data_IF_277813429638
#
_entry.id   IF_277813429638
#
_cell.length_a   1.000
_cell.length_b   1.000
_cell.length_c   1.000
_cell.angle_alpha   90.00
_cell.angle_beta   90.00
_cell.angle_gamma   90.00
#
_symmetry.space_group_name_H-M   'P 1'
#
loop_
_entity.id
_entity.type
_entity.pdbx_description
1 polymer ?
#
# COMPACT_ATOMS: atom_id res chain seq x y z
N UNK A 1 25.63 -14.48 -37.31
CA UNK A 1 25.09 -12.59 -37.24
C UNK A 1 23.33 -12.76 -36.62
N UNK A 2 23.41 -12.29 -35.73
CA UNK A 2 21.82 -12.44 -34.66
C UNK A 2 20.68 -11.26 -35.33
N UNK A 3 20.48 -10.98 -36.75
CA UNK A 3 19.90 -10.59 -37.49
C UNK A 3 18.70 -10.79 -37.49
N UNK A 4 17.46 -10.19 -36.85
CA UNK A 4 15.92 -10.43 -37.04
C UNK A 4 15.69 -10.29 -38.63
N UNK A 5 14.56 -11.10 -39.12
CA UNK A 5 13.77 -11.41 -40.52
C UNK A 5 13.16 -9.47 -40.91
N UNK A 6 13.03 -9.08 -39.47
CA UNK A 6 12.21 -7.62 -39.87
C UNK A 6 13.71 -6.90 -40.26
N UNK A 7 14.61 -6.78 -39.90
CA UNK A 7 15.78 -6.05 -39.98
C UNK A 7 16.41 -6.03 -41.08
N UNK A 8 16.41 -7.38 -41.67
CA UNK A 8 16.39 -8.02 -42.86
C UNK A 8 16.16 -7.19 -44.37
N UNK A 9 14.71 -7.27 -43.85
CA UNK A 9 13.22 -6.93 -44.36
C UNK A 9 13.09 -4.89 -44.67
N UNK A 10 13.89 -4.04 -43.51
CA UNK A 10 13.98 -3.09 -43.94
C UNK A 10 15.49 -2.24 -44.26
N UNK A 11 16.07 -3.11 -44.35
CA UNK A 11 17.39 -3.03 -45.28
C UNK A 11 17.06 -3.05 -46.73
N UNK A 12 16.30 -4.26 -47.36
CA UNK A 12 16.17 -4.57 -48.31
C UNK A 12 15.22 -3.77 -48.93
N UNK A 13 14.21 -2.97 -48.55
CA UNK A 13 13.44 -2.01 -48.63
C UNK A 13 14.03 -0.84 -48.53
N UNK A 14 15.02 -0.33 -47.78
CA UNK A 14 16.23 1.21 -47.51
C UNK A 14 16.91 0.86 -49.13
N UNK A 15 17.28 -0.28 -49.89
CA UNK A 15 17.86 -0.63 -51.31
C UNK A 15 17.11 -0.57 -52.23
N UNK A 16 15.86 -0.24 -52.42
CA UNK A 16 14.40 -0.30 -53.46
C UNK A 16 14.46 -1.72 -54.38
N UNK A 17 14.65 -2.65 -53.42
CA UNK A 17 14.76 -3.89 -53.32
C UNK A 17 13.16 -4.20 -53.28
N UNK A 18 12.00 -4.66 -54.32
CA UNK A 18 10.83 -5.56 -54.16
C UNK A 18 10.71 -6.84 -53.86
N UNK A 19 10.19 -7.11 -53.47
CA UNK A 19 9.97 -8.71 -52.77
C UNK A 19 8.47 -8.93 -53.03
N UNK A 20 8.75 -10.00 -54.38
CA UNK A 20 7.17 -10.90 -54.31
C UNK A 20 6.77 -11.50 -53.19
N UNK A 21 5.54 -10.91 -52.80
CA UNK A 21 4.93 -11.64 -51.40
C UNK A 21 4.34 -12.78 -52.30
N UNK A 22 4.33 -13.95 -51.63
CA UNK A 22 4.24 -15.49 -52.06
C UNK A 22 2.39 -14.61 -52.11
N UNK A 23 2.24 -14.91 -53.20
CA UNK A 23 0.60 -15.11 -53.50
C UNK A 23 0.05 -15.87 -52.09
N UNK A 24 -1.04 -15.20 -51.31
CA UNK A 24 -1.50 -15.79 -49.95
C UNK A 24 -2.74 -16.67 -50.64
N UNK A 25 -2.89 -18.19 -50.66
CA UNK A 25 -3.75 -18.80 -51.45
C UNK A 25 -5.03 -18.74 -50.44
N UNK A 26 -5.65 -17.90 -51.21
CA UNK A 26 -6.97 -17.84 -50.59
C UNK A 26 -7.68 -18.84 -50.92
N UNK A 27 -7.66 -19.73 -50.57
CA UNK A 27 -8.48 -20.99 -50.55
C UNK A 27 -9.82 -20.94 -50.09
N UNK A 28 -10.89 -20.47 -50.30
CA UNK A 28 -12.02 -20.46 -49.37
C UNK A 28 -11.79 -22.17 -49.05
N UNK A 29 -12.01 -21.93 -47.10
CA UNK A 29 -12.55 -23.95 -46.84
C UNK A 29 -13.75 -23.83 -47.03
N UNK A 30 -14.09 -25.29 -48.03
CA UNK A 30 -15.54 -25.64 -48.37
C UNK A 30 -16.11 -25.69 -46.90
N UNK A 31 -17.06 -26.22 -46.62
CA UNK A 31 -18.23 -26.55 -45.43
C UNK A 31 -17.80 -27.94 -44.72
N UNK A 32 -17.92 -28.79 -45.83
CA UNK A 32 -16.92 -30.51 -45.11
C UNK A 32 -15.64 -29.59 -44.35
N UNK A 33 -14.67 -29.20 -45.09
CA UNK A 33 -13.66 -28.99 -44.58
C UNK A 33 -13.46 -28.04 -42.77
N UNK A 34 -14.90 -27.07 -42.88
CA UNK A 34 -15.06 -26.42 -41.61
C UNK A 34 -15.08 -27.23 -40.63
N UNK A 35 -16.12 -28.62 -41.18
CA UNK A 35 -16.92 -29.25 -40.17
C UNK A 35 -15.48 -30.02 -39.42
N UNK A 36 -14.24 -30.25 -40.13
CA UNK A 36 -13.44 -31.71 -40.25
C UNK A 36 -12.43 -30.59 -39.44
N UNK A 37 -11.97 -29.28 -39.08
CA UNK A 37 -11.37 -28.91 -38.55
C UNK A 37 -12.35 -28.54 -36.99
N UNK A 38 -13.29 -28.37 -36.82
CA UNK A 38 -13.76 -27.85 -35.65
C UNK A 38 -13.98 -29.45 -34.83
N UNK A 39 -14.34 -30.63 -35.75
CA UNK A 39 -13.75 -31.94 -34.90
C UNK A 39 -12.59 -32.07 -34.53
N UNK A 40 -11.57 -31.88 -35.22
CA UNK A 40 -10.35 -32.06 -34.56
C UNK A 40 -9.32 -30.97 -33.66
N UNK A 41 -10.21 -30.00 -33.96
CA UNK A 41 -10.35 -28.82 -32.85
C UNK A 41 -10.57 -29.48 -31.45
N UNK A 42 -11.70 -29.77 -31.39
CA UNK A 42 -12.66 -30.46 -30.03
C UNK A 42 -11.86 -31.64 -29.34
N UNK A 43 -11.13 -32.50 -30.28
CA UNK A 43 -10.70 -33.75 -29.66
C UNK A 43 -9.25 -33.43 -28.87
N UNK A 44 -8.37 -32.65 -29.61
CA UNK A 44 -7.29 -31.59 -28.77
C UNK A 44 -7.59 -30.40 -28.54
N UNK A 45 -7.74 -29.65 -27.25
CA UNK A 45 -8.00 -28.49 -27.14
C UNK A 45 -6.80 -27.58 -26.84
N UNK A 46 -5.35 -27.90 -27.02
CA UNK A 46 -4.58 -27.01 -26.87
C UNK A 46 -3.72 -26.16 -27.72
N UNK A 47 -3.27 -24.96 -27.19
CA UNK A 47 -2.87 -23.96 -28.44
C UNK A 47 -2.14 -24.01 -29.34
N UNK A 48 -0.81 -25.18 -28.96
CA UNK A 48 -0.32 -25.25 -30.12
C UNK A 48 -1.05 -25.90 -31.23
N UNK A 49 -2.26 -26.59 -31.32
CA UNK A 49 -3.16 -26.76 -32.21
C UNK A 49 -3.47 -26.33 -33.56
N UNK A 50 -3.35 -25.35 -33.37
CA UNK A 50 -3.78 -24.03 -34.15
C UNK A 50 -2.92 -23.80 -35.11
N UNK A 51 -1.42 -24.08 -35.49
CA UNK A 51 -0.61 -24.27 -36.53
C UNK A 51 -0.71 -25.38 -37.04
N UNK A 52 -0.78 -26.09 -36.32
CA UNK A 52 -0.78 -28.01 -36.62
C UNK A 52 -1.94 -27.98 -37.76
N UNK A 53 -3.47 -27.37 -37.63
CA UNK A 53 -4.30 -27.08 -37.91
C UNK A 53 -3.74 -26.60 -39.75
N UNK A 54 -3.61 -25.71 -38.98
CA UNK A 54 -3.36 -24.42 -40.58
C UNK A 54 -2.58 -25.20 -41.13
N UNK A 55 -1.35 -26.09 -41.00
CA UNK A 55 -0.55 -26.64 -41.96
C UNK A 55 -1.76 -28.00 -42.36
N UNK A 56 -1.43 -28.86 -41.81
CA UNK A 56 -2.57 -30.45 -41.79
C UNK A 56 -4.05 -29.73 -43.01
N UNK A 57 -4.55 -28.45 -42.64
CA UNK A 57 -5.71 -28.29 -43.94
C UNK A 57 -4.81 -26.97 -45.17
N UNK A 58 -3.77 -27.08 -45.11
CA UNK A 58 -3.12 -26.31 -46.06
C UNK A 58 -3.97 -24.39 -46.20
N UNK A 59 -4.02 -24.37 -44.95
CA UNK A 59 -5.16 -23.06 -44.62
C UNK A 59 -3.82 -21.80 -43.51
N UNK A 60 -4.29 -20.58 -43.31
CA UNK A 60 -3.94 -19.97 -42.34
C UNK A 60 -4.60 -19.78 -41.68
N UNK A 61 -3.46 -19.67 -40.07
CA UNK A 61 -4.38 -19.87 -39.04
C UNK A 61 -4.77 -18.66 -38.29
N UNK A 62 -5.27 -17.91 -38.99
CA UNK A 62 -6.36 -16.74 -39.06
C UNK A 62 -7.58 -17.44 -39.68
N UNK A 63 -7.54 -18.04 -41.03
CA UNK A 63 -8.86 -18.63 -41.39
C UNK A 63 -9.26 -19.58 -40.53
N UNK A 64 -8.51 -20.82 -39.83
CA UNK A 64 -8.76 -22.16 -38.53
C UNK A 64 -9.48 -21.02 -37.73
N UNK A 65 -8.80 -20.09 -36.96
CA UNK A 65 -9.78 -18.78 -36.34
C UNK A 65 -11.05 -18.44 -36.55
N UNK A 66 -10.62 -18.12 -37.62
CA UNK A 66 -12.25 -17.51 -38.04
C UNK A 66 -13.37 -18.82 -38.13
N UNK A 67 -12.93 -19.71 -38.85
CA UNK A 67 -14.15 -21.18 -38.83
C UNK A 67 -14.16 -21.55 -37.18
N UNK A 68 -13.31 -21.31 -36.62
CA UNK A 68 -13.67 -21.98 -34.69
C UNK A 68 -14.66 -21.26 -34.41
N UNK A 69 -14.27 -19.49 -34.45
CA UNK A 69 -15.32 -18.47 -33.64
C UNK A 69 -16.77 -18.72 -34.44
N UNK A 70 -16.57 -19.03 -36.16
CA UNK A 70 -17.95 -19.24 -36.66
C UNK A 70 -19.05 -19.93 -36.05
N UNK A 71 -17.68 -21.65 -35.43
CA UNK A 71 -18.54 -22.30 -35.26
C UNK A 71 -18.65 -22.54 -33.19
N UNK A 72 -18.45 -21.08 -32.73
CA UNK A 72 -18.69 -20.95 -31.48
C UNK A 72 -17.55 -22.09 -30.41
N UNK A 73 -16.83 -22.65 -31.18
CA UNK A 73 -15.84 -23.24 -29.68
C UNK A 73 -14.70 -22.33 -29.86
N UNK A 74 -14.15 -21.29 -30.23
CA UNK A 74 -12.84 -20.39 -30.00
C UNK A 74 -13.47 -19.53 -29.21
N UNK A 75 -13.27 -19.11 -27.85
CA UNK A 75 -13.33 -18.14 -26.91
C UNK A 75 -12.37 -17.28 -27.62
N UNK A 76 -12.37 -16.16 -27.97
CA UNK A 76 -11.62 -14.85 -28.19
C UNK A 76 -11.12 -14.40 -27.02
N UNK A 77 -9.27 -14.55 -26.71
CA UNK A 77 -9.04 -13.47 -25.76
C UNK A 77 -9.08 -12.11 -25.35
N UNK A 78 -9.63 -11.47 -26.25
CA UNK A 78 -9.71 -10.61 -26.24
C UNK A 78 -10.96 -9.73 -24.95
N UNK A 79 -10.76 -9.12 -23.96
CA UNK A 79 -11.97 -8.57 -23.33
C UNK A 79 -12.85 -7.04 -24.51
N UNK A 80 -13.80 -8.03 -24.43
CA UNK A 80 -14.68 -7.40 -24.45
C UNK A 80 -14.75 -5.53 -24.43
N UNK A 81 -14.65 -4.86 -25.95
CA UNK A 81 -14.27 -3.44 -25.77
C UNK A 81 -15.75 -2.42 -24.73
N UNK A 82 -15.66 -2.02 -23.39
CA UNK A 82 -16.21 -1.55 -22.60
C UNK A 82 -16.67 -0.04 -23.23
N UNK A 83 -17.93 0.19 -24.27
CA UNK A 83 -18.18 1.09 -24.81
C UNK A 83 -18.91 2.25 -23.71
N UNK A 84 -18.14 3.35 -23.54
CA UNK A 84 -18.65 4.32 -23.11
C UNK A 84 -19.77 5.09 -23.36
N UNK A 85 -20.88 5.35 -22.67
CA UNK A 85 -21.88 6.33 -23.06
C UNK A 85 -20.85 7.76 -23.20
N UNK A 86 -22.08 8.63 -24.18
CA UNK A 86 -21.36 9.66 -24.18
C UNK A 86 -21.25 10.46 -22.54
N UNK A 87 -22.06 10.62 -21.97
CA UNK A 87 -22.88 11.14 -20.58
C UNK A 87 -21.42 10.51 -19.78
N UNK A 88 -21.10 9.78 -19.65
CA UNK A 88 -19.93 8.54 -18.85
C UNK A 88 -18.58 8.85 -19.48
N UNK A 89 -18.07 9.97 -20.64
CA UNK A 89 -17.29 10.20 -20.89
C UNK A 89 -16.97 11.75 -20.86
N UNK A 90 -18.36 12.26 -20.63
CA UNK A 90 -18.30 13.84 -20.35
C UNK A 90 -17.73 13.75 -18.60
N UNK A 91 -18.75 13.04 -17.81
CA UNK A 91 -18.38 12.62 -16.54
C UNK A 91 -16.27 12.34 -15.83
N UNK A 92 -15.96 11.33 -17.04
CA UNK A 92 -14.58 11.27 -16.59
C UNK A 92 -13.93 12.82 -16.79
N UNK A 93 -13.95 13.24 -17.98
CA UNK A 93 -13.56 14.85 -18.43
C UNK A 93 -13.66 15.67 -17.09
N UNK A 94 -15.13 15.98 -16.14
CA UNK A 94 -14.79 16.44 -15.36
C UNK A 94 -14.16 16.51 -14.33
N UNK A 95 -14.22 14.90 -13.96
CA UNK A 95 -13.27 14.36 -12.73
C UNK A 95 -11.75 14.44 -12.75
N UNK A 96 -11.45 14.59 -13.99
CA UNK A 96 -10.11 14.88 -14.52
C UNK A 96 -9.63 16.36 -14.20
N UNK A 97 -10.73 17.38 -14.64
CA UNK A 97 -10.84 18.81 -14.49
C UNK A 97 -10.84 18.94 -13.06
N UNK A 98 -11.25 18.36 -11.95
CA UNK A 98 -11.38 18.16 -10.95
C UNK A 98 -10.26 18.10 -10.27
N UNK A 99 -9.10 17.69 -10.85
CA UNK A 99 -7.80 16.98 -10.32
C UNK A 99 -7.58 15.63 -10.02
N UNK A 100 -8.82 14.39 -10.02
CA UNK A 100 -8.15 12.81 -10.02
C UNK A 100 -7.49 12.41 -10.84
N UNK A 101 -6.45 11.29 -10.71
CA UNK A 101 -5.85 10.87 -11.11
C UNK A 101 -6.42 10.07 -12.81
N UNK A 102 -5.61 9.82 -13.66
CA UNK A 102 -6.17 8.88 -14.57
C UNK A 102 -6.22 7.56 -13.72
N UNK A 103 -5.47 7.16 -13.05
CA UNK A 103 -5.65 5.82 -12.42
C UNK A 103 -7.09 5.23 -11.47
N UNK A 104 -7.46 6.81 -10.94
CA UNK A 104 -8.31 6.89 -10.04
C UNK A 104 -10.05 7.20 -10.80
N UNK A 105 -9.80 7.64 -12.20
CA UNK A 105 -10.47 7.45 -13.19
C UNK A 105 -10.78 6.24 -13.63
N UNK A 106 -9.89 5.52 -14.25
CA UNK A 106 -10.02 3.91 -14.88
C UNK A 106 -10.77 3.05 -13.48
N UNK A 107 -9.73 3.41 -12.34
CA UNK A 107 -10.62 2.33 -11.51
C UNK A 107 -12.26 2.29 -11.22
N UNK A 108 -12.62 3.42 -11.00
CA UNK A 108 -14.12 3.83 -10.75
C UNK A 108 -14.90 3.57 -12.35
N UNK A 109 -14.47 3.56 -13.58
CA UNK A 109 -15.31 3.20 -14.66
C UNK A 109 -14.73 2.13 -15.59
N UNK A 110 -14.10 1.30 -14.79
CA UNK A 110 -13.87 -0.02 -15.06
C UNK A 110 -12.76 -0.19 -16.63
N UNK A 111 -12.28 0.91 -16.68
CA UNK A 111 -11.15 0.59 -17.71
C UNK A 111 -10.04 0.55 -17.96
N UNK A 112 -8.90 0.81 -18.82
CA UNK A 112 -7.85 1.41 -18.62
C UNK A 112 -7.38 2.70 -19.05
N UNK A 113 -6.30 2.76 -17.53
CA UNK A 113 -6.04 3.96 -17.80
C UNK A 113 -5.36 4.95 -18.97
N UNK A 114 -4.63 4.26 -20.29
CA UNK A 114 -4.62 4.33 -21.65
C UNK A 114 -6.02 5.24 -22.05
N UNK A 115 -7.20 4.42 -21.70
CA UNK A 115 -8.61 4.54 -22.37
C UNK A 115 -9.13 6.04 -21.82
N UNK A 116 -8.89 5.92 -20.64
CA UNK A 116 -9.24 7.45 -20.26
C UNK A 116 -8.37 8.82 -20.87
N UNK A 117 -6.87 8.33 -20.68
CA UNK A 117 -6.29 9.36 -21.38
C UNK A 117 -6.87 9.32 -23.08
N UNK A 118 -7.27 8.44 -23.68
CA UNK A 118 -7.30 8.41 -25.50
C UNK A 118 -9.15 9.39 -24.98
N UNK A 119 -9.93 9.23 -24.19
CA UNK A 119 -10.80 10.31 -23.90
C UNK A 119 -10.41 11.59 -23.77
N UNK A 120 -9.22 11.87 -23.32
CA UNK A 120 -8.89 13.12 -22.98
C UNK A 120 -8.47 13.22 -24.08
N UNK A 121 -7.72 12.80 -24.82
CA UNK A 121 -6.96 13.64 -25.92
C UNK A 121 -8.06 13.63 -27.06
N UNK A 122 -9.09 12.47 -27.32
CA UNK A 122 -10.13 12.68 -28.50
C UNK A 122 -10.78 14.32 -28.40
N UNK A 123 -10.54 14.78 -26.91
CA UNK A 123 -11.76 16.28 -26.34
C UNK A 123 -10.54 17.13 -26.22
N UNK A 124 -9.78 17.43 -26.85
CA UNK A 124 -8.65 18.58 -26.93
C UNK A 124 -8.68 18.91 -25.41
N UNK A 125 -8.34 18.11 -24.55
CA UNK A 125 -8.25 18.52 -22.91
C UNK A 125 -7.04 17.81 -22.68
N UNK A 126 -5.75 18.45 -23.06
CA UNK A 126 -4.19 18.54 -22.92
C UNK A 126 -4.17 17.44 -21.77
N UNK A 127 -2.85 16.69 -21.44
CA UNK A 127 -2.45 15.61 -20.98
C UNK A 127 -2.21 17.27 -19.82
N UNK A 128 -2.47 17.23 -18.63
CA UNK A 128 -1.57 17.67 -17.49
C UNK A 128 -0.31 17.35 -17.85
N UNK A 129 0.68 18.50 -17.89
CA UNK A 129 2.25 18.07 -17.22
C UNK A 129 1.99 17.12 -15.77
N UNK A 130 1.87 15.99 -15.78
CA UNK A 130 2.63 15.66 -14.53
C UNK A 130 3.56 16.00 -13.96
N UNK A 131 3.00 16.86 -12.77
CA UNK A 131 4.11 16.97 -12.22
C UNK A 131 4.80 15.92 -11.11
N UNK A 132 6.13 15.85 -10.79
CA UNK A 132 6.20 15.03 -9.75
C UNK A 132 5.17 14.84 -8.81
N UNK A 133 4.60 15.75 -7.96
CA UNK A 133 3.96 15.91 -7.31
C UNK A 133 2.36 15.26 -7.53
N UNK A 134 1.96 15.22 -8.59
CA UNK A 134 0.57 13.99 -9.25
C UNK A 134 0.91 12.80 -9.47
N UNK A 135 2.08 12.55 -9.55
CA UNK A 135 2.64 10.75 -9.57
C UNK A 135 3.02 10.16 -7.81
N UNK A 136 2.65 11.06 -7.55
CA UNK A 136 2.97 10.76 -6.03
C UNK A 136 2.23 10.53 -5.00
N UNK A 137 1.45 11.82 -5.04
CA UNK A 137 0.34 11.87 -4.06
C UNK A 137 -0.88 10.72 -3.61
N UNK A 138 -1.31 10.01 -3.12
CA UNK A 138 -2.16 9.26 -2.39
C UNK A 138 -3.52 9.96 -2.29
N UNK A 139 -3.27 11.66 -1.90
CA UNK A 139 -4.53 12.32 -1.51
C UNK A 139 -4.93 13.41 -2.66
N UNK A 140 -5.94 13.33 -3.66
CA UNK A 140 -6.79 14.11 -4.12
C UNK A 140 -5.97 15.65 -3.75
N UNK A 141 -6.21 16.67 -4.52
CA UNK A 141 -6.23 18.16 -4.61
C UNK A 141 -7.23 18.55 -4.03
N UNK A 142 -8.15 18.27 -4.37
CA UNK A 142 -9.99 18.56 -4.12
C UNK A 142 -10.20 18.07 -2.26
N UNK A 143 -9.03 17.32 -2.06
CA UNK A 143 -9.09 17.24 -0.45
C UNK A 143 -8.07 18.01 0.66
N UNK A 144 -7.57 18.78 -0.15
CA UNK A 144 -6.26 19.81 0.71
C UNK A 144 -6.86 20.61 1.62
N UNK A 145 -8.19 21.24 0.77
CA UNK A 145 -8.58 22.39 1.34
C UNK A 145 -9.20 21.77 3.16
N UNK A 146 -10.16 20.38 2.69
CA UNK A 146 -10.61 20.02 4.20
C UNK A 146 -9.32 19.36 5.15
N UNK A 147 -8.21 19.12 4.56
CA UNK A 147 -6.62 18.57 5.66
C UNK A 147 -6.55 20.05 6.03
N UNK A 148 -6.49 21.36 5.12
CA UNK A 148 -5.69 22.50 5.94
C UNK A 148 -7.45 22.95 6.99
N UNK A 149 -8.82 22.94 6.65
CA UNK A 149 -9.46 23.50 7.69
C UNK A 149 -9.72 22.52 8.80
N UNK A 150 -9.52 20.98 8.51
CA UNK A 150 -8.86 20.14 10.10
C UNK A 150 -7.60 20.45 10.67
N UNK A 151 -6.75 20.75 10.18
CA UNK A 151 -5.57 21.07 10.73
C UNK A 151 -5.51 22.55 11.61
N UNK A 152 -6.60 23.57 10.68
CA UNK A 152 -6.55 24.91 11.66
C UNK A 152 -7.90 24.87 13.04
N UNK A 153 -8.53 23.65 13.06
CA UNK A 153 -9.69 23.43 14.01
C UNK A 153 -8.83 22.36 15.02
N UNK A 154 -7.56 22.42 14.62
CA UNK A 154 -6.27 21.57 16.26
C UNK A 154 -5.77 20.25 15.88
N UNK A 155 -7.02 19.44 14.77
CA UNK A 155 -6.53 18.29 14.43
C UNK A 155 -5.09 18.19 14.14
N UNK A 156 -4.18 17.11 14.52
CA UNK A 156 -3.14 16.58 14.33
C UNK A 156 -2.57 16.46 13.12
N UNK A 157 -1.02 17.06 12.57
CA UNK A 157 -1.00 15.98 10.97
C UNK A 157 -1.09 14.37 11.55
N UNK A 158 -0.64 13.93 12.71
CA UNK A 158 -0.31 12.54 12.66
C UNK A 158 -2.05 11.94 12.55
N UNK A 159 -3.05 12.81 13.00
CA UNK A 159 -3.80 12.15 12.84
C UNK A 159 -4.99 11.92 11.16
N UNK A 160 -4.07 13.09 11.00
CA UNK A 160 -4.64 13.50 9.50
C UNK A 160 -3.67 12.69 8.30
N UNK A 161 -2.82 12.18 8.83
CA UNK A 161 -1.78 11.22 8.14
C UNK A 161 -2.41 9.74 8.39
N UNK A 162 -2.71 9.22 9.45
CA UNK A 162 -3.35 8.16 9.49
C UNK A 162 -4.91 7.83 8.69
N UNK A 163 -5.46 9.01 9.11
CA UNK A 163 -6.79 8.80 8.21
C UNK A 163 -7.15 9.15 7.16
N UNK A 164 -6.03 9.54 5.86
CA UNK A 164 -5.93 9.36 4.68
C UNK A 164 -4.87 8.13 4.31
N UNK A 165 -4.60 7.48 4.87
CA UNK A 165 -2.96 6.44 5.00
C UNK A 165 -1.89 7.05 4.21
N UNK A 166 -1.82 7.90 4.72
CA UNK A 166 -0.01 8.84 4.28
C UNK A 166 0.77 9.02 5.44
N UNK A 167 1.94 9.11 4.48
CA UNK A 167 3.24 9.69 5.51
C UNK A 167 2.63 11.16 6.27
N UNK A 168 3.25 11.61 7.76
CA UNK A 168 3.07 12.73 7.99
C UNK A 168 3.95 13.99 7.04
N UNK A 169 4.54 13.77 6.92
CA UNK A 169 5.49 14.59 5.92
C UNK A 169 4.82 14.75 4.30
N UNK A 170 4.08 14.26 4.28
CA UNK A 170 2.99 14.36 2.87
C UNK A 170 2.39 15.33 3.51
N UNK A 171 0.97 15.44 4.77
CA UNK A 171 0.02 16.43 5.15
C UNK A 171 1.08 18.02 5.51
N UNK A 172 2.16 17.39 6.37
CA UNK A 172 2.80 18.46 6.26
C UNK A 172 3.14 19.33 4.58
N UNK A 173 3.73 18.89 3.69
CA UNK A 173 4.04 18.91 2.55
C UNK A 173 2.44 19.98 2.01
N UNK A 174 1.76 19.20 2.15
CA UNK A 174 -0.05 19.97 1.68
C UNK A 174 0.03 21.56 2.68
N UNK A 175 -0.06 20.92 3.52
CA UNK A 175 0.31 22.51 4.58
C UNK A 175 0.51 23.64 4.36
N UNK A 176 2.36 23.32 4.23
CA UNK A 176 3.19 24.52 3.49
C UNK A 176 2.78 24.95 2.23
N UNK A 177 2.19 23.79 1.19
CA UNK A 177 1.56 24.48 0.07
C UNK A 177 0.38 25.31 -0.28
N UNK A 178 -0.44 25.73 0.76
CA UNK A 178 -1.48 26.24 1.05
C UNK A 178 -1.20 27.12 1.83
N UNK A 179 0.05 27.93 2.09
CA UNK A 179 0.22 28.74 3.35
C UNK A 179 0.13 28.40 4.49
N UNK A 180 0.05 27.42 4.89
CA UNK A 180 -0.34 26.92 6.43
C UNK A 180 0.98 26.83 7.26
N UNK A 181 1.33 27.82 8.18
CA UNK A 181 2.47 27.70 8.99
C UNK A 181 2.02 26.18 10.19
N UNK A 182 2.91 25.05 9.77
CA UNK A 182 2.49 24.09 10.88
C UNK A 182 3.14 24.85 11.81
N UNK A 183 2.27 24.82 13.04
CA UNK A 183 2.29 24.91 14.77
C UNK A 183 3.88 24.07 14.62
N UNK A 184 4.27 25.10 15.51
CA UNK A 184 5.25 24.96 16.15
C UNK A 184 5.46 23.29 17.10
N UNK A 185 6.58 22.83 17.03
CA UNK A 185 6.58 21.51 17.99
C UNK A 185 6.52 22.20 19.22
N UNK A 186 5.82 21.96 20.44
CA UNK A 186 5.79 22.05 21.63
C UNK A 186 6.92 21.83 21.96
N UNK A 187 8.08 22.79 22.05
CA UNK A 187 9.22 22.94 22.58
C UNK A 187 9.34 23.40 24.06
N UNK A 188 9.26 22.81 25.10
CA UNK A 188 9.57 23.25 26.67
C UNK A 188 10.66 24.01 26.18
N UNK A 189 10.25 24.88 27.00
CA UNK A 189 11.42 26.43 27.41
C UNK A 189 12.47 26.22 27.83
N UNK A 190 13.52 26.65 27.62
CA UNK A 190 15.51 25.97 28.58
C UNK A 190 14.72 27.21 29.87
N UNK A 191 14.02 27.59 30.22
CA UNK A 191 13.58 27.90 31.62
C UNK A 191 13.01 27.15 32.27
N UNK A 192 12.12 26.18 31.62
CA UNK A 192 12.03 25.37 32.63
C UNK A 192 12.32 24.27 32.77
N UNK A 193 13.58 24.05 32.40
CA UNK A 193 14.58 22.80 32.69
C UNK A 193 14.64 22.55 34.14
N UNK A 194 15.10 23.51 34.65
CA UNK A 194 15.25 23.78 36.23
C UNK A 194 14.06 23.04 36.87
N UNK A 195 12.57 23.05 36.84
CA UNK A 195 11.72 22.65 37.34
C UNK A 195 11.53 21.38 36.68
N UNK A 196 11.98 21.11 35.28
CA UNK A 196 11.74 19.61 35.01
C UNK A 196 12.87 18.51 35.77
N UNK A 197 13.73 19.17 36.04
CA UNK A 197 15.03 18.60 36.98
C UNK A 197 14.65 18.41 37.95
N UNK A 198 14.09 19.66 39.01
CA UNK A 198 13.43 19.40 40.15
C UNK A 198 12.10 18.12 40.17
N UNK A 199 11.44 18.38 39.50
CA UNK A 199 10.03 17.38 39.33
C UNK A 199 10.55 15.94 38.99
N UNK A 200 11.97 15.72 38.57
CA UNK A 200 12.44 14.21 38.27
C UNK A 200 13.28 14.22 39.65
N UNK A 201 14.04 15.01 40.38
CA UNK A 201 14.89 14.74 41.20
C UNK A 201 14.07 14.18 42.98
N UNK A 202 13.66 15.87 43.15
CA UNK A 202 13.34 15.97 44.58
C UNK A 202 11.95 15.74 44.72
N UNK A 203 11.09 15.40 43.16
CA UNK A 203 9.44 15.30 43.07
C UNK A 203 9.33 13.54 43.08
N UNK A 204 10.56 13.29 42.55
CA UNK A 204 10.19 11.83 42.08
C UNK A 204 9.66 10.95 40.82
N UNK A 205 8.92 12.43 40.51
CA UNK A 205 8.30 12.34 39.32
C UNK A 205 8.92 11.03 37.92
N UNK A 206 8.06 10.71 37.47
CA UNK A 206 8.43 9.96 36.02
C UNK A 206 8.30 10.82 34.84
N UNK A 207 9.48 10.43 33.95
CA UNK A 207 9.49 11.22 32.80
C UNK A 207 8.01 11.22 31.56
N UNK A 208 7.05 9.77 32.15
CA UNK A 208 5.07 9.85 31.92
C UNK A 208 4.81 11.19 32.30
N UNK A 209 4.64 10.72 33.52
CA UNK A 209 4.33 11.84 34.18
C UNK A 209 4.65 13.46 34.33
N UNK A 210 5.60 13.89 34.37
CA UNK A 210 6.53 15.22 33.60
C UNK A 210 6.12 15.35 32.33
N UNK A 211 6.27 14.41 31.28
CA UNK A 211 5.81 14.60 29.85
C UNK A 211 3.69 15.09 30.07
N UNK A 212 3.54 14.69 30.85
CA UNK A 212 2.21 14.62 30.64
C UNK A 212 1.56 16.05 31.27
N UNK A 213 1.90 16.53 32.18
CA UNK A 213 2.70 17.98 32.87
C UNK A 213 2.73 18.50 31.69
N UNK A 214 3.52 18.88 30.96
CA UNK A 214 4.18 20.29 29.97
C UNK A 214 3.14 19.76 28.89
N UNK A 215 2.29 18.63 28.52
CA UNK A 215 1.94 18.16 27.07
C UNK A 215 2.45 17.41 26.06
N UNK A 216 3.84 17.03 26.39
CA UNK A 216 4.70 16.88 25.94
C UNK A 216 5.35 15.04 25.72
N UNK A 217 5.78 14.56 24.76
CA UNK A 217 6.13 12.87 25.10
C UNK A 217 7.02 12.82 26.31
N UNK A 218 7.28 11.49 26.75
CA UNK A 218 7.64 11.63 27.56
C UNK A 218 9.43 11.44 27.40
N UNK A 219 9.68 11.30 25.78
CA UNK A 219 10.44 10.77 25.17
C UNK A 219 11.61 12.57 25.31
N UNK A 220 10.99 13.53 25.04
CA UNK A 220 10.81 14.61 24.88
C UNK A 220 11.93 15.25 26.59
N UNK A 221 11.00 15.53 27.17
CA UNK A 221 11.27 15.20 29.11
C UNK A 221 12.88 14.36 28.67
N UNK A 222 13.20 13.18 28.52
CA UNK A 222 14.12 11.68 28.46
C UNK A 222 15.17 12.85 28.10
N UNK A 223 15.04 13.14 26.64
CA UNK A 223 16.11 14.11 26.12
C UNK A 223 16.85 14.95 26.62
N UNK A 224 15.86 16.09 27.63
CA UNK A 224 16.36 17.22 28.12
C UNK A 224 17.08 16.96 29.44
N UNK A 225 16.33 15.90 30.48
CA UNK A 225 17.27 15.74 31.49
C UNK A 225 18.84 14.96 30.89
N UNK A 226 18.21 14.53 30.00
CA UNK A 226 20.04 13.60 29.37
C UNK A 226 20.98 15.10 28.83
N UNK A 227 20.19 15.48 28.10
CA UNK A 227 21.12 16.81 27.81
C UNK A 227 21.48 17.93 29.27
N UNK A 228 20.89 17.57 29.90
CA UNK A 228 21.34 18.53 31.56
C UNK A 228 22.35 17.69 31.98
N UNK A 229 22.82 16.32 31.39
CA UNK A 229 23.75 15.42 32.29
C UNK A 229 23.13 14.93 33.46
N UNK A 230 21.81 14.43 33.74
CA UNK A 230 20.80 14.02 35.08
C UNK A 230 20.89 12.64 34.81
N UNK A 231 21.96 12.31 36.48
CA UNK A 231 21.88 10.81 36.36
C UNK A 231 20.89 10.16 36.35
N UNK A 232 20.46 9.46 35.00
CA UNK A 232 18.98 8.47 34.98
C UNK A 232 18.65 8.00 35.50
N UNK A 233 17.30 7.31 36.60
CA UNK A 233 17.20 6.73 36.85
C UNK A 233 17.63 4.78 36.51
N UNK A 234 17.87 3.78 36.91
CA UNK A 234 18.60 2.94 35.90
C UNK A 234 17.24 1.97 36.03
N UNK A 235 16.81 1.31 34.92
CA UNK A 235 16.55 0.72 34.16
C UNK A 235 15.79 -0.55 34.68
N UNK A 236 16.38 -0.76 35.80
CA UNK A 236 15.82 -1.70 37.08
C UNK A 236 14.97 -1.18 38.16
N UNK A 237 14.99 0.45 38.14
CA UNK A 237 13.91 1.00 39.10
C UNK A 237 12.56 0.84 39.38
N UNK A 238 12.17 0.13 38.08
CA UNK A 238 10.88 -0.82 37.59
C UNK A 238 10.86 -2.11 37.97
N UNK A 239 11.91 -2.41 38.60
CA UNK A 239 12.31 -3.79 38.56
C UNK A 239 12.09 -4.03 40.25
N UNK A 240 11.20 -5.26 40.53
CA UNK A 240 11.26 -6.06 41.95
C UNK A 240 12.81 -6.16 41.98
N UNK A 241 13.28 -5.61 43.39
CA UNK A 241 14.82 -6.18 43.57
C UNK A 241 14.85 -7.46 43.83
N UNK A 242 16.00 -8.23 43.66
CA UNK A 242 16.28 -9.55 43.95
C UNK A 242 15.46 -9.74 45.38
N UNK A 243 15.94 -9.16 46.03
CA UNK A 243 16.04 -9.53 47.78
C UNK A 243 14.64 -9.56 47.75
N UNK A 244 13.64 -9.14 47.23
CA UNK A 244 11.81 -9.16 47.23
C UNK A 244 11.69 -10.72 46.57
N UNK A 245 12.70 -11.25 45.86
CA UNK A 245 11.93 -12.45 45.28
C UNK A 245 11.43 -13.76 45.99
N UNK A 246 12.19 -13.98 47.03
CA UNK A 246 11.79 -15.03 48.06
C UNK A 246 10.10 -14.57 48.37
N UNK A 247 9.84 -13.74 49.19
CA UNK A 247 8.61 -13.30 49.56
C UNK A 247 7.24 -13.11 48.10
N UNK A 248 7.86 -13.04 47.21
CA UNK A 248 7.28 -12.79 45.61
C UNK A 248 6.58 -14.39 45.67
N UNK A 249 7.86 -15.33 45.89
CA UNK A 249 7.96 -17.08 45.00
C UNK A 249 6.78 -17.50 46.85
N UNK A 250 6.76 -17.11 47.53
CA UNK A 250 6.20 -17.54 48.74
C UNK A 250 4.60 -17.19 48.66
N UNK A 251 4.33 -16.13 48.24
CA UNK A 251 3.15 -15.66 48.36
C UNK A 251 2.22 -16.21 47.12
N UNK A 252 2.98 -16.91 46.06
CA UNK A 252 2.82 -17.39 44.73
C UNK A 252 2.66 -18.62 45.18
N UNK A 253 3.65 -19.66 46.14
CA UNK A 253 3.09 -20.89 46.10
C UNK A 253 2.09 -20.82 47.07
N UNK A 254 1.93 -20.04 48.26
CA UNK A 254 0.35 -19.60 48.98
C UNK A 254 -0.92 -19.64 48.54
N UNK A 255 -1.15 -19.63 46.57
CA UNK A 255 -2.27 -19.30 46.34
C UNK A 255 -2.39 -18.09 45.87
N UNK A 256 -1.45 -17.12 46.16
CA UNK A 256 -1.99 -15.44 45.41
C UNK A 256 -2.01 -15.81 44.08
N UNK A 257 -2.42 -15.04 43.31
CA UNK A 257 -2.68 -14.58 41.78
C UNK A 257 -1.75 -13.38 41.76
N UNK A 258 -1.17 -13.88 40.19
CA UNK A 258 -0.23 -12.93 39.55
C UNK A 258 -0.23 -11.49 39.38
N UNK A 259 -1.77 -11.31 39.45
CA UNK A 259 -2.74 -9.70 39.13
C UNK A 259 -2.28 -9.76 41.20
N UNK A 260 -2.75 -9.97 42.22
CA UNK A 260 -2.65 -9.81 43.03
C UNK A 260 -1.13 -9.57 43.71
N UNK A 261 -0.44 -10.30 43.54
CA UNK A 261 0.80 -9.70 43.54
C UNK A 261 1.56 -8.64 42.96
N UNK A 262 0.94 -8.68 41.64
CA UNK A 262 1.52 -7.13 41.06
C UNK A 262 0.83 -5.95 41.83
N UNK A 263 -0.48 -5.64 42.10
CA UNK A 263 -0.74 -4.76 42.62
C UNK A 263 -0.16 -4.26 43.95
N UNK A 264 0.32 -5.23 44.85
CA UNK A 264 0.87 -5.01 46.12
C UNK A 264 2.14 -4.45 45.76
N UNK A 265 2.66 -4.90 45.27
CA UNK A 265 4.54 -4.29 44.63
C UNK A 265 4.59 -3.26 43.27
N UNK A 266 3.08 -2.86 43.20
CA UNK A 266 2.89 -1.38 42.07
C UNK A 266 3.91 -1.97 40.88
N UNK A 267 3.76 -3.11 40.10
CA UNK A 267 4.27 -3.42 39.32
C UNK A 267 3.15 -3.75 37.83
N UNK A 268 3.72 -4.45 36.97
CA UNK A 268 3.00 -4.95 35.76
C UNK A 268 2.70 -6.53 35.95
N UNK A 269 1.77 -7.13 35.87
CA UNK A 269 1.70 -8.67 35.80
C UNK A 269 2.64 -9.10 35.42
N UNK A 270 2.87 -9.06 34.00
CA UNK A 270 4.37 -9.34 33.33
C UNK A 270 5.50 -9.78 33.61
N UNK A 271 5.93 -8.44 34.39
CA UNK A 271 7.42 -8.05 35.91
C UNK A 271 7.24 -9.33 36.96
N UNK A 272 5.90 -9.69 37.58
CA UNK A 272 5.59 -11.24 38.17
C UNK A 272 6.01 -11.94 37.64
N UNK A 273 5.57 -12.62 36.37
CA UNK A 273 5.63 -13.87 35.35
C UNK A 273 7.61 -13.96 35.43
N UNK A 274 7.16 -13.10 34.65
CA UNK A 274 9.17 -12.81 34.06
C UNK A 274 9.71 -13.42 35.58
N UNK A 275 9.75 -12.78 36.72
CA UNK A 275 10.44 -13.37 38.02
C UNK A 275 10.31 -14.74 38.62
N UNK A 276 8.97 -15.19 38.53
CA UNK A 276 8.24 -16.59 38.52
C UNK A 276 9.41 -17.59 37.17
N UNK A 277 9.10 -16.81 36.36
CA UNK A 277 9.99 -17.86 34.81
C UNK A 277 11.64 -17.85 35.31
N UNK A 278 11.97 -16.31 35.17
CA UNK A 278 13.47 -16.62 36.10
C UNK A 278 14.08 -17.56 37.11
N UNK A 279 13.04 -17.62 37.79
CA UNK A 279 13.51 -18.39 39.10
C UNK A 279 12.87 -20.15 39.31
N UNK A 280 12.57 -20.39 37.51
CA UNK A 280 11.73 -21.38 38.16
C UNK A 280 11.10 -22.00 38.44
N UNK A 281 10.09 -21.40 39.10
CA UNK A 281 8.95 -21.62 39.94
C UNK A 281 7.73 -22.49 38.77
N UNK A 282 7.36 -23.17 38.92
CA UNK A 282 6.19 -23.67 38.15
C UNK A 282 4.95 -23.35 38.22
N UNK A 283 5.04 -22.33 37.31
CA UNK A 283 3.48 -21.78 36.80
C UNK A 283 2.86 -22.66 36.56
N UNK A 284 1.16 -22.69 37.10
CA UNK A 284 0.53 -23.52 36.47
C UNK A 284 0.06 -22.98 35.12
N UNK A 285 0.26 -23.69 34.04
CA UNK A 285 0.55 -23.10 32.22
C UNK A 285 -1.02 -22.42 32.06
N UNK A 286 -1.00 -21.47 31.63
CA UNK A 286 -1.86 -20.74 30.96
C UNK A 286 -2.68 -21.08 30.28
N UNK A 287 -2.01 -22.33 29.46
CA UNK A 287 -2.78 -22.98 28.50
C UNK A 287 -3.50 -24.13 28.26
N UNK A 288 -3.76 -24.82 29.38
CA UNK A 288 -5.25 -25.27 30.09
C UNK A 288 -6.43 -24.12 29.65
N UNK A 289 -7.20 -23.33 29.09
CA UNK A 289 -7.98 -23.60 28.71
C UNK A 289 -9.27 -24.51 28.71
N UNK A 290 -10.06 -24.28 29.08
CA UNK A 290 -11.62 -25.01 29.04
C UNK A 290 -11.76 -26.55 28.49
N UNK A 291 -12.53 -26.89 29.22
CA UNK A 291 -13.61 -27.53 29.50
C UNK A 291 -14.41 -27.72 30.52
#
# INVERSE_FOLDING_TARGET
>A
YNVTVQTVKNILKKFRFSFKSKKSNNTKVTKEQSLEIVRSYKKDRSATNLQKLADDFGVTTATIRNVLKKSNVYKSTNKPHVRLSDEKKLEMIQEYRNGKSGRLIAEKFGVSYQHVYDILKKQEVGRRKLTDYDRAYKVPVSEHCEIVKRYNKGVSGNVLAKEYDVSVSLIFQILGKNDVNVRPVQIVSPDEYDNITDMYITKKMSTYQIGSEYSVHANTIYAILKKLKVKMRPKWYKKILPTKYPRIIERYRKGDSVEKIAKAYSVTTNSIKYILEKLHVETPNPKFRKH
#
